data_IF_333048904501
#
_entry.id   IF_333048904501
#
_cell.length_a   1.000
_cell.length_b   1.000
_cell.length_c   1.000
_cell.angle_alpha   90.00
_cell.angle_beta   90.00
_cell.angle_gamma   90.00
#
_symmetry.space_group_name_H-M   'P 1'
#
loop_
_entity.id
_entity.type
_entity.pdbx_description
1 polymer ?
#
# COMPACT_ATOMS: atom_id res chain seq x y z
N UNK A 1 4.26 12.40 11.47
CA UNK A 1 3.00 11.77 11.54
C UNK A 1 2.68 10.53 11.43
N UNK A 2 1.62 9.70 12.46
CA UNK A 2 1.62 8.25 12.71
C UNK A 2 0.46 7.89 11.30
N UNK A 3 1.11 6.97 10.41
CA UNK A 3 0.38 6.86 9.48
C UNK A 3 0.35 5.11 9.18
N UNK A 4 -1.15 4.72 9.26
CA UNK A 4 -1.55 3.38 8.65
C UNK A 4 -1.36 3.97 7.03
N UNK A 5 -0.90 2.86 6.62
CA UNK A 5 -0.92 2.54 5.14
C UNK A 5 -1.74 1.28 4.94
N UNK A 6 -2.17 1.79 3.60
CA UNK A 6 -3.55 0.65 2.74
C UNK A 6 -3.28 0.89 1.45
N UNK A 7 -2.47 0.38 0.64
CA UNK A 7 -2.11 -0.18 -0.54
C UNK A 7 -3.00 -1.60 -1.26
N UNK A 8 -3.90 -1.13 -2.23
CA UNK A 8 -4.73 -1.95 -3.10
C UNK A 8 -4.50 -2.22 -4.45
N UNK A 9 -3.84 -3.62 -5.18
CA UNK A 9 -3.74 -3.10 -6.56
C UNK A 9 -4.93 -4.67 -6.82
N UNK A 10 -5.96 -3.87 -7.92
CA UNK A 10 -5.98 -4.96 -8.38
C UNK A 10 -6.83 -5.00 -10.00
N UNK A 11 -7.29 -5.69 -10.81
CA UNK A 11 -7.79 -5.78 -11.89
C UNK A 11 -6.24 -7.19 -12.47
N UNK A 12 -6.08 -7.56 -11.77
CA UNK A 12 -4.75 -8.53 -12.24
C UNK A 12 -5.69 -10.08 -12.60
N UNK A 13 -4.87 -10.99 -13.79
CA UNK A 13 -5.75 -11.70 -14.47
C UNK A 13 -5.31 -12.66 -14.29
N UNK A 14 -4.27 -13.26 -13.37
CA UNK A 14 -3.48 -14.45 -13.07
C UNK A 14 -2.96 -14.67 -11.93
N UNK A 15 -2.70 -15.48 -10.81
CA UNK A 15 -1.83 -15.75 -9.96
C UNK A 15 -0.65 -15.48 -10.35
N UNK A 16 0.25 -15.64 -11.33
CA UNK A 16 1.45 -15.47 -11.88
C UNK A 16 1.64 -14.07 -11.91
N UNK A 17 0.63 -13.19 -12.81
CA UNK A 17 1.09 -11.85 -12.77
C UNK A 17 0.57 -11.40 -11.39
N UNK A 18 -0.30 -11.49 -10.50
CA UNK A 18 -0.01 -11.46 -9.20
C UNK A 18 0.89 -11.93 -8.06
N UNK A 19 1.98 -12.43 -8.41
CA UNK A 19 3.39 -12.71 -7.81
C UNK A 19 3.82 -11.70 -8.23
N UNK A 20 4.01 -11.36 -9.62
CA UNK A 20 5.45 -10.59 -10.25
C UNK A 20 4.53 -9.13 -9.32
N UNK A 21 3.28 -8.35 -9.73
CA UNK A 21 2.72 -7.36 -9.05
C UNK A 21 3.41 -7.38 -7.60
N UNK A 22 3.02 -8.32 -6.83
CA UNK A 22 3.30 -8.23 -5.30
C UNK A 22 4.85 -8.21 -4.72
N UNK A 23 6.07 -8.93 -5.71
CA UNK A 23 7.53 -8.63 -5.53
C UNK A 23 7.98 -7.01 -5.95
N UNK A 24 7.30 -6.53 -7.31
CA UNK A 24 7.03 -5.52 -7.76
C UNK A 24 6.91 -3.81 -6.34
N UNK A 25 5.82 -4.21 -6.03
CA UNK A 25 5.02 -3.87 -4.83
C UNK A 25 6.02 -3.54 -3.66
N UNK A 26 6.70 -5.36 -3.57
CA UNK A 26 7.35 -5.34 -2.04
C UNK A 26 8.74 -4.48 -2.18
N UNK A 27 9.28 -4.54 -3.89
CA UNK A 27 10.62 -3.61 -3.98
C UNK A 27 10.57 -2.49 -3.56
N UNK A 28 9.31 -1.50 -4.03
CA UNK A 28 9.17 -0.40 -3.39
C UNK A 28 9.65 -0.38 -2.14
N UNK A 29 8.28 -0.96 -1.02
CA UNK A 29 8.38 -0.92 0.21
C UNK A 29 9.97 -0.86 0.95
N UNK A 30 10.55 -1.87 0.15
CA UNK A 30 11.72 -1.97 0.84
C UNK A 30 13.02 -0.59 0.34
N UNK A 31 12.63 -0.39 -0.73
CA UNK A 31 13.13 1.11 -1.49
C UNK A 31 13.25 2.23 -0.21
N UNK A 32 11.81 2.15 -0.30
CA UNK A 32 11.17 3.41 1.37
C UNK A 32 11.62 3.00 2.57
N UNK A 33 12.01 1.49 3.26
CA UNK A 33 12.28 1.40 4.16
C UNK A 33 11.67 0.94 5.11
N UNK A 34 10.58 0.45 4.38
CA UNK A 34 9.38 0.00 4.98
C UNK A 34 9.07 -1.30 5.30
N UNK A 35 9.99 -2.20 4.85
CA UNK A 35 9.67 -3.46 4.77
C UNK A 35 8.99 -4.38 6.09
N UNK A 36 9.79 -3.50 7.89
CA UNK A 36 8.95 -4.32 8.64
C UNK A 36 7.68 -3.88 9.42
N UNK A 37 7.41 -2.77 8.81
CA UNK A 37 6.20 -2.19 8.87
C UNK A 37 5.18 -2.64 7.73
N UNK A 38 5.02 -2.53 6.66
CA UNK A 38 4.19 -2.78 5.75
C UNK A 38 4.15 -4.38 5.36
N UNK A 39 3.12 -4.99 5.51
CA UNK A 39 3.10 -6.55 4.62
C UNK A 39 2.69 -6.49 3.44
N UNK A 40 3.48 -6.91 2.50
CA UNK A 40 2.59 -7.11 1.13
C UNK A 40 2.11 -8.28 0.85
N UNK A 41 0.95 -8.57 0.89
CA UNK A 41 0.47 -10.13 0.86
C UNK A 41 -0.31 -10.42 -0.68
N UNK A 42 -0.91 -11.32 -1.09
CA UNK A 42 -1.53 -11.67 -2.46
C UNK A 42 -2.72 -12.27 -2.37
N UNK A 43 -3.80 -12.04 -2.46
CA UNK A 43 -5.10 -12.38 -1.73
C UNK A 43 -5.48 -12.99 -3.69
N UNK A 44 -6.79 -13.58 -3.03
CA UNK A 44 -7.67 -14.45 -4.18
C UNK A 44 -9.03 -14.70 -3.65
N UNK A 45 -9.94 -14.24 -4.50
CA UNK A 45 -11.26 -14.17 -3.91
C UNK A 45 -12.34 -14.14 -5.37
N UNK A 46 -13.34 -15.29 -5.18
CA UNK A 46 -14.24 -15.23 -6.52
C UNK A 46 -13.44 -15.53 -7.53
N UNK A 47 -12.57 -16.08 -7.13
CA UNK A 47 -11.69 -16.12 -9.19
C UNK A 47 -10.89 -14.51 -9.40
N UNK A 48 -10.97 -13.48 -8.55
CA UNK A 48 -10.20 -11.97 -8.85
C UNK A 48 -8.54 -12.46 -7.76
N UNK A 49 -8.04 -12.05 -8.23
CA UNK A 49 -6.43 -11.60 -7.61
C UNK A 49 -6.11 -10.30 -7.02
N UNK A 50 -5.96 -10.02 -5.89
CA UNK A 50 -5.35 -9.18 -5.58
C UNK A 50 -4.32 -9.13 -4.53
N UNK A 51 -3.30 -7.74 -5.12
CA UNK A 51 -2.27 -7.72 -4.04
C UNK A 51 -1.99 -6.41 -2.94
N UNK A 52 -2.23 -6.75 -1.97
CA UNK A 52 -2.58 -5.84 -0.43
C UNK A 52 -1.51 -5.65 0.17
N UNK A 53 -1.56 -3.99 0.44
CA UNK A 53 0.00 -3.80 1.55
C UNK A 53 -0.87 -3.00 2.48
N UNK A 54 -0.12 -3.55 3.75
CA UNK A 54 -1.25 -3.01 4.85
C UNK A 54 0.26 -2.68 6.09
N UNK A 55 0.10 -1.63 6.73
CA UNK A 55 0.71 -1.59 7.76
C UNK A 55 -0.20 -2.42 8.86
N UNK A 56 1.05 -3.54 9.71
CA UNK A 56 1.41 -4.31 10.84
C UNK A 56 0.26 -3.35 11.91
N UNK A 57 0.48 -3.85 13.40
CA UNK A 57 -0.02 -3.32 14.73
C UNK A 57 0.57 -2.22 14.64
N UNK A 58 1.67 -1.61 14.55
CA UNK A 58 2.12 -0.27 14.35
C UNK A 58 2.32 0.74 13.25
N UNK A 59 1.88 1.89 13.70
CA UNK A 59 1.53 2.93 12.43
C UNK A 59 3.20 3.28 12.24
N UNK A 60 3.66 3.72 10.76
CA UNK A 60 4.74 4.38 10.77
C UNK A 60 4.98 5.85 10.68
N UNK A 61 6.00 6.02 11.02
CA UNK A 61 6.45 7.33 11.40
C UNK A 61 6.90 8.64 9.83
N UNK A 62 6.11 9.11 9.12
CA UNK A 62 6.65 9.83 8.08
C UNK A 62 6.99 10.86 8.07
N UNK A 63 7.67 11.92 8.10
CA UNK A 63 7.63 13.42 8.02
C UNK A 63 7.66 13.90 7.03
N UNK A 64 6.44 14.90 6.25
CA UNK A 64 5.88 15.34 5.44
C UNK A 64 4.75 14.73 4.37
N UNK A 65 4.27 13.93 4.90
CA UNK A 65 3.31 12.98 4.66
C UNK A 65 2.48 13.75 3.11
N UNK A 66 2.03 14.88 3.19
CA UNK A 66 1.50 15.56 1.62
C UNK A 66 2.72 15.56 0.77
N UNK A 67 3.91 15.68 0.82
CA UNK A 67 5.27 15.41 -0.41
C UNK A 67 5.47 13.95 -0.57
N UNK A 68 5.04 13.30 0.54
CA UNK A 68 6.21 12.03 0.74
C UNK A 68 4.21 10.51 -0.09
N UNK A 69 3.30 11.31 0.12
CA UNK A 69 2.24 9.94 0.05
C UNK A 69 2.00 10.25 -1.75
N UNK A 70 2.16 11.32 -2.14
CA UNK A 70 1.87 11.56 -3.42
C UNK A 70 3.22 10.91 -4.55
N UNK A 71 4.27 10.84 -3.79
CA UNK A 71 5.38 10.31 -4.53
C UNK A 71 5.77 8.60 -4.34
N UNK A 72 5.43 8.63 -3.10
CA UNK A 72 5.19 6.85 -2.98
C UNK A 72 4.25 5.84 -3.98
N UNK A 73 2.71 6.82 -3.89
CA UNK A 73 1.73 6.51 -4.85
C UNK A 73 2.43 6.31 -6.44
N UNK A 74 3.66 7.16 -6.60
CA UNK A 74 3.50 7.29 -8.10
C UNK A 74 4.51 6.16 -8.13
N UNK A 75 5.60 5.91 -7.43
CA UNK A 75 6.32 5.20 -7.63
C UNK A 75 5.68 3.95 -7.68
N UNK A 76 4.70 3.23 -6.55
CA UNK A 76 3.86 1.97 -6.87
C UNK A 76 3.19 1.54 -8.07
N UNK A 77 2.82 3.20 -8.85
CA UNK A 77 2.02 2.48 -9.97
C UNK A 77 2.87 2.02 -10.89
N UNK A 78 3.82 3.10 -10.84
CA UNK A 78 5.39 2.85 -11.91
C UNK A 78 5.83 1.37 -12.10
N UNK A 79 5.97 1.15 -10.65
CA UNK A 79 6.15 -0.35 -10.28
C UNK A 79 5.59 -1.25 -11.15
N UNK A 80 4.26 -1.00 -10.78
CA UNK A 80 2.58 -2.05 -11.27
C UNK A 80 2.75 -2.31 -12.88
N UNK A 81 3.05 -0.92 -13.19
CA UNK A 81 2.63 -0.56 -14.59
C UNK A 81 3.95 -1.22 -15.54
N UNK A 82 4.96 -1.69 -15.07
CA UNK A 82 5.91 -2.44 -15.97
C UNK A 82 5.57 -3.86 -15.77
N UNK A 83 5.14 -4.07 -15.39
CA UNK A 83 4.35 -5.95 -14.94
C UNK A 83 3.38 -5.72 -15.89
N UNK A 84 2.01 -5.04 -15.84
CA UNK A 84 0.74 -4.82 -16.57
C UNK A 84 0.07 -3.65 -16.04
N UNK A 85 -0.50 -3.15 -17.69
CA UNK A 85 -1.37 -1.98 -18.01
C UNK A 85 -2.57 -1.83 -17.20
N UNK A 86 -3.09 -2.86 -16.98
CA UNK A 86 -4.38 -3.31 -16.34
C UNK A 86 -5.23 -2.69 -15.22
N UNK A 87 -3.60 -3.04 -14.74
CA UNK A 87 -3.78 -2.81 -12.72
C UNK A 87 -4.25 -1.83 -12.18
N UNK A 88 -5.19 -1.63 -11.58
CA UNK A 88 -5.65 -0.44 -10.66
C UNK A 88 -4.86 -0.38 -9.17
N UNK A 89 -3.92 0.98 -8.84
CA UNK A 89 -3.55 0.84 -7.55
C UNK A 89 -4.18 2.04 -6.35
N UNK A 90 -4.58 1.64 -5.51
CA UNK A 90 -5.22 2.53 -4.77
C UNK A 90 -4.11 3.09 -3.91
N UNK A 91 -4.34 3.86 -2.95
CA UNK A 91 -3.24 3.81 -1.59
C UNK A 91 -3.99 4.85 -1.13
N UNK A 92 -4.45 5.18 0.29
CA UNK A 92 -4.88 5.40 1.45
C UNK A 92 -3.42 5.52 2.76
N UNK A 93 -3.57 6.61 3.04
CA UNK A 93 -2.70 6.91 4.04
C UNK A 93 -3.39 7.75 5.32
N UNK A 94 -3.89 7.13 6.59
CA UNK A 94 -4.42 7.83 7.79
C UNK A 94 -3.34 8.23 8.55
N UNK A 95 -3.65 9.06 8.95
CA UNK A 95 -3.42 9.36 10.19
C UNK A 95 -3.79 9.13 11.53
N UNK A 96 -3.26 8.35 12.33
CA UNK A 96 -3.62 7.27 12.97
C UNK A 96 -4.13 8.04 14.57
N UNK A 97 -3.17 9.17 14.85
CA UNK A 97 -3.93 10.24 16.38
C UNK A 97 -5.11 10.78 15.73
N UNK A 98 -5.15 11.28 15.22
CA UNK A 98 -6.22 12.25 14.01
C UNK A 98 -7.45 11.16 14.61
N UNK A 99 -7.75 9.79 13.74
CA UNK A 99 -8.42 8.58 13.96
C UNK A 99 -8.83 8.48 15.55
N UNK A 100 -7.98 8.54 16.17
CA UNK A 100 -8.16 8.48 18.00
C UNK A 100 -8.77 8.95 18.19
N UNK A 101 -8.41 10.79 17.81
CA UNK A 101 -9.25 11.60 18.61
C UNK A 101 -10.68 11.49 18.03
N UNK A 102 -10.73 11.31 16.77
CA UNK A 102 -12.18 11.51 16.30
C UNK A 102 -13.22 10.33 16.83
N UNK A 103 -12.63 9.29 17.03
CA UNK A 103 -12.89 7.92 17.96
C UNK A 103 -13.52 8.75 18.91
N UNK A 104 -12.88 9.22 19.73
CA UNK A 104 -12.80 9.80 20.93
C UNK A 104 -13.47 10.74 21.43
N UNK A 105 -14.05 11.39 20.56
CA UNK A 105 -14.83 12.60 20.59
C UNK A 105 -14.02 13.46 21.00
N UNK A 106 -12.75 13.84 20.85
CA UNK A 106 -11.66 14.73 21.21
C UNK A 106 -11.24 16.09 20.10
N UNK A 107 -11.63 16.39 19.24
CA UNK A 107 -11.64 17.52 18.25
C UNK A 107 -12.65 18.08 18.35
#
# INVERSE_FOLDING_TARGET
MNIRIELDVSGLSSREQAGKVRQAVQDVVDVEGLQHEVTVSMWERDGAFMVVGRTGRFPVIISGVSRWEPAFQARVEAAVERVTATARVRLFCADVDLERAMEEGTL
#
